data_IF_935007632043
#
_entry.id   IF_935007632043
#
_cell.length_a   1.000
_cell.length_b   1.000
_cell.length_c   1.000
_cell.angle_alpha   90.00
_cell.angle_beta   90.00
_cell.angle_gamma   90.00
#
_symmetry.space_group_name_H-M   'P 1'
#
loop_
_entity.id
_entity.type
_entity.pdbx_description
1 polymer ?
#
# COMPACT_ATOMS: atom_id res chain seq x y z
N UNK A 1 -14.01 -3.30 1.42
CA UNK A 1 -13.43 -3.55 -0.14
C UNK A 1 -12.26 -3.64 0.13
N UNK A 2 -11.45 -4.68 0.37
CA UNK A 2 -9.67 -5.04 0.53
C UNK A 2 -9.14 -4.20 -0.79
N UNK A 3 -8.44 -3.17 -0.77
CA UNK A 3 -6.81 -3.07 -2.04
C UNK A 3 -6.11 -4.37 -1.71
N UNK A 4 -6.32 -5.10 -2.92
CA UNK A 4 -4.60 -5.59 -3.15
C UNK A 4 -4.03 -5.17 -3.90
N UNK A 5 -3.32 -4.67 -3.41
CA UNK A 5 -2.50 -3.33 -4.98
C UNK A 5 -0.93 -4.12 -4.84
N UNK A 6 -0.54 -4.27 -6.53
CA UNK A 6 0.14 -4.64 -6.91
C UNK A 6 1.73 -3.82 -6.41
N UNK A 7 2.37 -4.59 -5.16
CA UNK A 7 3.47 -3.81 -4.75
C UNK A 7 4.51 -4.12 -5.97
N UNK A 8 4.69 -3.39 -6.73
CA UNK A 8 6.19 -2.87 -7.54
C UNK A 8 7.23 -3.10 -6.96
N UNK A 9 7.83 -3.90 -6.83
CA UNK A 9 9.38 -2.98 -6.18
C UNK A 9 10.17 -2.99 -6.83
N UNK A 10 10.23 -1.68 -5.64
CA UNK A 10 11.59 -0.70 -6.54
C UNK A 10 13.14 -0.95 -6.02
N UNK A 11 14.15 -1.59 -6.82
CA UNK A 11 15.21 -2.29 -6.50
C UNK A 11 15.80 -0.64 -5.76
N UNK A 12 16.09 -1.06 -4.41
CA UNK A 12 16.82 -0.52 -3.49
C UNK A 12 15.92 0.29 -2.20
N UNK A 13 14.41 0.13 -2.13
CA UNK A 13 13.34 0.82 -1.59
C UNK A 13 13.14 0.06 -0.68
N UNK A 14 13.10 0.33 0.92
CA UNK A 14 12.65 -0.57 1.75
C UNK A 14 11.22 -0.72 1.20
N UNK A 15 10.57 -1.77 1.39
CA UNK A 15 9.28 -2.41 0.79
C UNK A 15 7.95 -1.83 1.68
N UNK A 16 8.24 -1.22 2.89
CA UNK A 16 7.19 -0.49 3.43
C UNK A 16 7.03 1.13 2.62
N UNK A 17 7.76 1.69 1.92
CA UNK A 17 7.78 2.96 1.47
C UNK A 17 7.03 2.73 0.33
N UNK A 18 7.07 1.37 -0.50
CA UNK A 18 5.84 1.08 -1.96
C UNK A 18 4.92 0.86 -1.27
N UNK A 19 4.28 0.29 -0.21
CA UNK A 19 3.43 0.15 0.50
C UNK A 19 2.82 1.07 0.92
N UNK A 20 3.39 2.20 1.75
CA UNK A 20 2.62 3.37 2.16
C UNK A 20 2.33 4.46 0.78
N UNK A 21 3.45 4.30 -0.74
CA UNK A 21 3.15 4.50 -1.19
C UNK A 21 1.35 4.50 -2.18
N UNK A 22 1.37 3.05 -2.26
CA UNK A 22 0.65 2.47 -2.80
C UNK A 22 -1.19 2.92 -2.28
N UNK A 23 -0.55 2.12 -0.40
CA UNK A 23 -2.39 2.62 0.12
C UNK A 23 -2.71 4.23 0.23
N UNK A 24 -1.25 5.16 -0.32
CA UNK A 24 -2.38 6.30 -0.45
C UNK A 24 -3.05 6.52 -1.43
N UNK A 25 -2.10 5.93 -2.72
CA UNK A 25 -2.76 6.38 -4.58
C UNK A 25 -4.04 5.41 -4.16
N UNK A 26 -3.94 3.86 -3.65
CA UNK A 26 -4.94 3.37 -4.43
C UNK A 26 -6.59 3.54 -3.29
N UNK A 27 -6.26 4.01 -2.16
CA UNK A 27 -6.87 4.15 -0.63
C UNK A 27 -6.99 5.63 -0.11
N UNK A 28 -6.40 6.41 -0.36
CA UNK A 28 -6.23 7.82 -0.01
C UNK A 28 -6.01 7.63 1.39
N UNK A 29 -5.47 6.51 2.17
CA UNK A 29 -4.83 6.17 3.51
C UNK A 29 -3.31 6.85 3.49
N UNK A 30 -3.36 6.92 4.81
CA UNK A 30 -1.75 7.09 5.67
C UNK A 30 -2.11 5.77 6.42
N UNK A 31 -0.50 5.51 7.04
CA UNK A 31 -0.96 4.64 8.28
C UNK A 31 0.62 4.93 8.79
N UNK A 32 0.27 4.82 10.45
CA UNK A 32 1.49 5.43 11.39
C UNK A 32 2.00 4.27 11.71
N UNK A 33 2.07 2.90 11.40
CA UNK A 33 2.94 1.73 11.76
C UNK A 33 3.26 0.96 10.64
N UNK A 34 3.95 0.14 10.60
CA UNK A 34 3.77 -1.31 9.75
C UNK A 34 4.11 -2.51 9.50
N UNK A 35 3.75 -3.63 10.05
CA UNK A 35 4.08 -4.83 10.63
C UNK A 35 4.12 -5.89 9.41
N UNK A 36 4.78 -6.96 9.17
CA UNK A 36 5.29 -7.93 8.31
C UNK A 36 4.04 -8.86 8.37
N UNK A 37 2.85 -9.15 8.03
CA UNK A 37 2.12 -10.30 8.32
C UNK A 37 2.88 -11.45 8.14
N UNK A 38 3.27 -11.52 6.68
CA UNK A 38 3.55 -12.86 5.59
C UNK A 38 4.18 -12.13 4.89
N UNK A 39 5.33 -13.41 4.44
CA UNK A 39 6.03 -13.48 2.72
C UNK A 39 5.63 -14.35 2.28
N UNK A 40 4.88 -14.31 0.49
CA UNK A 40 4.04 -15.10 -0.05
C UNK A 40 5.04 -15.72 -1.18
N UNK A 41 5.51 -16.69 -1.58
CA UNK A 41 6.01 -17.10 -2.49
C UNK A 41 5.52 -17.89 -3.17
N UNK A 42 4.93 -17.14 -4.52
CA UNK A 42 3.43 -17.58 -5.36
C UNK A 42 3.76 -19.05 -6.02
N UNK A 43 5.02 -19.08 -6.10
CA UNK A 43 5.44 -20.62 -6.71
C UNK A 43 6.80 -20.87 -6.60
N UNK A 44 7.20 -21.43 -5.32
CA UNK A 44 8.77 -21.40 -4.91
C UNK A 44 9.09 -22.44 -5.61
N UNK A 45 10.85 -22.27 -6.18
CA UNK A 45 11.25 -22.79 -7.70
C UNK A 45 10.96 -23.15 -9.12
N UNK A 46 10.02 -22.28 -9.62
CA UNK A 46 9.45 -22.16 -10.55
C UNK A 46 9.30 -20.12 -11.24
N UNK A 47 8.55 -19.81 -10.24
CA UNK A 47 8.87 -17.93 -10.34
C UNK A 47 9.66 -17.45 -9.24
N UNK A 48 10.23 -16.26 -9.26
CA UNK A 48 10.75 -15.63 -8.69
C UNK A 48 9.92 -14.63 -7.93
N UNK A 49 8.38 -14.48 -8.13
CA UNK A 49 8.05 -13.32 -7.52
C UNK A 49 7.32 -13.87 -6.13
N UNK A 50 7.73 -12.73 -5.01
CA UNK A 50 7.25 -13.01 -3.53
C UNK A 50 6.88 -11.72 -3.40
N UNK A 51 5.71 -11.42 -2.64
CA UNK A 51 4.55 -10.93 -2.22
C UNK A 51 5.12 -10.65 -0.79
N UNK A 52 5.25 -9.43 -0.23
CA UNK A 52 5.52 -9.31 1.19
C UNK A 52 4.29 -8.11 1.79
N UNK A 53 3.11 -8.91 2.94
CA UNK A 53 1.98 -8.58 2.81
C UNK A 53 2.33 -7.68 4.24
N UNK A 54 1.52 -6.61 4.31
CA UNK A 54 1.75 -5.69 5.68
C UNK A 54 0.41 -5.52 6.24
N UNK A 55 0.49 -5.30 7.82
CA UNK A 55 -0.46 -4.87 8.60
C UNK A 55 -0.11 -3.50 8.80
N UNK A 56 -1.00 -2.57 8.43
CA UNK A 56 -0.97 -1.44 8.61
C UNK A 56 -1.51 -0.65 9.58
N UNK A 57 -1.51 -0.31 10.41
CA UNK A 57 -2.13 0.41 11.82
C UNK A 57 -1.93 1.92 11.92
N UNK A 58 -3.15 2.68 12.81
CA UNK A 58 -3.39 4.12 13.35
C UNK A 58 -3.45 4.81 11.39
N UNK A 59 -3.99 3.93 10.69
CA UNK A 59 -4.58 4.83 9.46
C UNK A 59 -5.51 6.01 9.44
N UNK A 60 -4.87 7.00 8.59
CA UNK A 60 -5.80 7.79 8.53
C UNK A 60 -6.15 8.53 7.24
N UNK A 61 -6.88 8.74 6.76
CA UNK A 61 -7.14 9.91 5.70
C UNK A 61 -6.19 10.76 5.50
N UNK A 62 -5.65 11.35 4.12
CA UNK A 62 -4.24 11.79 4.16
C UNK A 62 -5.61 12.76 3.15
N UNK A 63 -5.36 14.08 4.26
CA UNK A 63 -6.01 15.64 3.88
C UNK A 63 -5.05 15.69 2.57
N UNK A 64 -6.28 15.43 1.26
CA UNK A 64 -5.62 15.88 0.34
C UNK A 64 -6.51 17.51 -0.54
N UNK A 65 -6.17 18.63 0.03
CA UNK A 65 -6.55 20.12 -0.23
C UNK A 65 -7.21 19.84 -1.61
N UNK A 66 -7.07 18.62 -2.49
CA UNK A 66 -7.52 19.45 -3.88
C UNK A 66 -8.80 18.88 -3.92
N UNK A 67 -9.67 18.39 -2.99
CA UNK A 67 -11.07 18.04 -3.35
C UNK A 67 -12.18 19.10 -2.46
N UNK A 68 -11.95 20.35 -3.00
CA UNK A 68 -13.22 21.09 -2.80
C UNK A 68 -14.43 20.41 -3.66
N UNK A 69 -15.20 20.22 -2.58
CA UNK A 69 -16.59 19.84 -3.19
C UNK A 69 -17.07 20.79 -4.20
N UNK A 70 -17.23 20.61 -5.70
CA UNK A 70 -18.13 21.37 -6.49
C UNK A 70 -19.15 21.53 -6.10
N UNK A 71 -19.83 22.90 -5.43
CA UNK A 71 -20.68 23.25 -5.10
C UNK A 71 -22.09 23.20 -6.20
N UNK A 72 -23.19 22.41 -5.56
CA UNK A 72 -24.14 22.00 -6.72
C UNK A 72 -24.87 23.32 -7.30
N UNK A 73 -25.25 24.10 -8.37
CA UNK A 73 -25.32 25.01 -8.69
C UNK A 73 -27.07 24.88 -8.30
#
# INVERSE_FOLDING_TARGET
>A
MGAAGRIARCVGEPAHLTAARELQEEAGLQAASWQVLVDLDSTPGFSDESVRVYLATGSARRRNPRHTTKRPT
#
